data_IF_247091955851
#
_entry.id   IF_247091955851
#
_cell.length_a   1.000
_cell.length_b   1.000
_cell.length_c   1.000
_cell.angle_alpha   90.00
_cell.angle_beta   90.00
_cell.angle_gamma   90.00
#
_symmetry.space_group_name_H-M   'P 1'
#
loop_
_entity.id
_entity.type
_entity.pdbx_description
1 polymer ?
#
# COMPACT_ATOMS: atom_id res chain seq x y z
N UNK A 1 -21.15 -10.96 10.03
CA UNK A 1 -20.54 -10.46 8.88
C UNK A 1 -18.84 -9.39 8.61
N UNK A 2 -18.13 -9.74 8.86
CA UNK A 2 -16.90 -8.45 8.82
C UNK A 2 -16.89 -8.14 7.55
N UNK A 3 -16.62 -7.01 7.15
CA UNK A 3 -16.19 -6.02 5.90
C UNK A 3 -14.58 -6.60 5.69
N UNK A 4 -14.29 -6.91 4.33
CA UNK A 4 -12.91 -6.73 4.04
C UNK A 4 -12.58 -5.52 2.89
N UNK A 5 -11.34 -5.06 2.71
CA UNK A 5 -10.61 -4.17 2.54
C UNK A 5 -9.73 -4.72 0.87
N UNK A 6 -9.53 -4.25 -0.45
CA UNK A 6 -8.59 -4.65 -1.37
C UNK A 6 -7.54 -3.63 -1.70
N UNK A 7 -7.15 -3.35 -0.82
CA UNK A 7 -5.58 -2.55 -1.05
C UNK A 7 -4.68 -2.94 -1.89
N UNK A 8 -4.69 -1.88 -2.32
CA UNK A 8 -3.73 -1.82 -3.77
C UNK A 8 -2.88 -0.87 -3.63
N UNK A 9 -1.68 -0.76 -3.64
CA UNK A 9 -0.25 0.31 -3.92
C UNK A 9 0.50 -0.01 -5.19
N UNK A 10 1.17 1.02 -5.75
CA UNK A 10 1.92 0.98 -6.33
C UNK A 10 2.25 2.55 -6.01
N UNK A 11 4.14 2.56 -5.77
CA UNK A 11 4.48 3.99 -5.03
C UNK A 11 6.16 3.70 -5.53
N UNK A 12 6.68 4.62 -5.98
CA UNK A 12 7.81 4.96 -6.13
C UNK A 12 8.74 5.22 -4.91
N UNK A 13 9.32 4.59 -3.78
CA UNK A 13 9.64 5.14 -2.56
C UNK A 13 11.41 6.10 -2.84
N UNK A 14 11.64 7.52 -2.13
CA UNK A 14 12.77 8.17 -1.95
C UNK A 14 13.88 7.54 -2.34
N UNK A 15 14.56 7.44 -2.94
CA UNK A 15 16.40 7.32 -3.19
C UNK A 15 17.16 6.97 -1.80
N UNK A 16 16.68 7.93 -0.94
CA UNK A 16 17.30 8.68 0.14
C UNK A 16 16.54 7.89 0.94
N UNK A 17 16.12 6.98 1.23
CA UNK A 17 15.41 6.45 2.15
C UNK A 17 16.73 5.53 3.01
N UNK A 18 16.53 5.70 4.25
CA UNK A 18 17.21 6.03 5.81
C UNK A 18 17.11 3.96 5.50
N UNK A 19 18.18 3.44 5.80
CA UNK A 19 18.31 1.84 6.40
C UNK A 19 17.51 1.39 7.49
N UNK A 20 17.27 2.28 8.20
CA UNK A 20 15.95 1.88 9.20
C UNK A 20 15.07 1.75 8.54
N UNK A 21 14.53 3.03 7.87
CA UNK A 21 13.24 2.45 7.22
C UNK A 21 12.91 1.72 6.03
N UNK A 22 13.86 1.48 5.59
CA UNK A 22 14.05 0.47 4.14
C UNK A 22 13.81 -1.00 5.28
N UNK A 23 14.37 -1.04 6.55
CA UNK A 23 14.57 -2.15 6.77
C UNK A 23 13.05 -2.60 7.29
N UNK A 24 12.17 -1.45 8.13
CA UNK A 24 10.97 -1.87 8.61
C UNK A 24 10.19 -1.59 7.42
N UNK A 25 9.87 -1.34 6.26
CA UNK A 25 9.73 -1.42 5.09
C UNK A 25 9.64 -2.97 4.82
N UNK A 26 10.86 -3.46 4.27
CA UNK A 26 11.10 -5.04 3.99
C UNK A 26 10.14 -5.98 5.28
N UNK A 27 10.50 -5.29 6.41
CA UNK A 27 9.73 -6.31 7.76
C UNK A 27 8.30 -6.01 7.66
N UNK A 28 7.25 -5.00 7.40
CA UNK A 28 6.00 -4.62 6.93
C UNK A 28 6.13 -5.56 5.55
N UNK A 29 6.56 -6.30 5.13
CA UNK A 29 6.31 -6.96 3.41
C UNK A 29 6.52 -8.63 3.77
N UNK A 30 7.15 -8.90 4.93
CA UNK A 30 7.12 -10.52 5.36
C UNK A 30 9.01 -10.99 5.32
N UNK A 31 9.81 -9.53 4.92
CA UNK A 31 11.20 -9.38 3.90
C UNK A 31 12.31 -9.82 5.10
N UNK A 32 12.13 -9.27 5.95
CA UNK A 32 12.83 -8.94 6.85
C UNK A 32 12.58 -8.99 8.71
N UNK A 33 13.40 -9.10 9.69
CA UNK A 33 12.74 -9.25 10.85
C UNK A 33 12.51 -7.47 11.35
N UNK A 34 11.37 -7.62 12.42
CA UNK A 34 10.84 -6.53 13.09
C UNK A 34 12.24 -6.06 13.98
N UNK A 35 11.88 -4.27 13.33
CA UNK A 35 13.08 -3.60 13.58
C UNK A 35 12.49 -3.46 15.40
N UNK A 36 13.60 -3.03 16.21
CA UNK A 36 13.65 -2.46 17.56
C UNK A 36 12.76 -1.70 18.01
N UNK A 37 12.29 -0.51 16.90
CA UNK A 37 11.45 0.41 17.77
C UNK A 37 10.94 0.79 16.31
N UNK A 38 9.57 -0.12 15.64
CA UNK A 38 8.51 0.38 14.08
C UNK A 38 8.04 1.50 14.71
N UNK A 39 8.05 2.00 13.70
CA UNK A 39 7.67 3.80 13.76
C UNK A 39 5.84 3.90 12.66
N UNK A 40 6.30 2.88 12.01
CA UNK A 40 4.76 3.12 10.86
C UNK A 40 3.92 2.78 11.17
N UNK A 41 3.27 2.50 12.55
CA UNK A 41 2.12 2.91 13.06
C UNK A 41 2.46 2.90 14.71
N UNK A 42 1.04 3.96 15.47
CA UNK A 42 1.33 3.47 17.14
C UNK A 42 0.55 1.97 17.75
N UNK A 43 1.65 1.05 17.23
CA UNK A 43 1.55 -0.37 17.75
C UNK A 43 0.95 0.03 19.06
N UNK A 44 1.62 0.60 19.68
CA UNK A 44 0.90 0.23 21.05
C UNK A 44 -0.45 0.02 21.27
N UNK A 45 -1.08 0.97 20.82
CA UNK A 45 -2.71 1.31 20.58
C UNK A 45 -3.21 0.56 20.14
N UNK A 46 -2.63 -0.40 19.13
CA UNK A 46 -3.24 -1.67 18.25
C UNK A 46 -2.44 -3.21 18.91
N UNK A 47 -2.35 -2.75 20.18
CA UNK A 47 -1.42 -4.44 21.01
C UNK A 47 -0.18 -4.67 20.45
N UNK A 48 -0.18 -5.53 19.48
CA UNK A 48 0.90 -5.44 19.16
C UNK A 48 1.79 -5.66 17.33
N UNK A 49 3.24 -5.03 16.85
CA UNK A 49 3.20 -5.04 15.68
C UNK A 49 3.11 -6.37 14.77
N UNK A 50 2.86 -6.15 13.76
CA UNK A 50 2.91 -6.98 12.47
C UNK A 50 3.62 -6.79 10.87
N UNK A 51 3.15 -7.76 10.12
CA UNK A 51 3.71 -7.78 8.90
C UNK A 51 2.74 -7.13 8.24
N UNK A 52 1.69 -6.20 8.36
CA UNK A 52 1.10 -5.74 7.87
C UNK A 52 0.37 -6.38 5.83
N UNK A 53 1.75 -6.43 5.34
CA UNK A 53 1.73 -6.47 4.16
C UNK A 53 2.68 -7.84 3.24
N UNK A 54 2.39 -8.87 4.43
CA UNK A 54 3.19 -9.93 4.41
C UNK A 54 1.82 -10.70 3.24
N UNK A 55 2.53 -10.81 1.65
CA UNK A 55 2.10 -11.66 0.83
C UNK A 55 2.47 -13.00 0.97
N UNK A 56 2.42 -13.70 -0.01
CA UNK A 56 2.54 -14.69 -0.85
C UNK A 56 1.36 -16.05 0.06
N UNK A 57 0.09 -15.73 -0.25
CA UNK A 57 -1.20 -16.73 0.32
C UNK A 57 -1.95 -16.16 -0.45
N UNK A 58 -2.90 -16.98 -1.14
CA UNK A 58 -4.44 -16.70 -1.55
C UNK A 58 -4.91 -15.83 -0.90
N UNK A 59 -5.29 -14.41 -1.61
CA UNK A 59 -6.40 -13.51 -0.56
C UNK A 59 -7.31 -14.26 -0.05
N UNK A 60 -7.80 -13.61 1.45
CA UNK A 60 -9.28 -13.79 1.84
C UNK A 60 -10.40 -13.52 1.70
N UNK A 61 -11.01 -12.95 0.83
CA UNK A 61 -12.36 -12.13 0.30
C UNK A 61 -11.89 -11.74 -1.12
N UNK A 62 -10.75 -11.64 -1.65
CA UNK A 62 -10.88 -11.17 -2.83
C UNK A 62 -10.31 -12.49 -4.04
N UNK A 63 -10.56 -12.34 -5.21
CA UNK A 63 -9.76 -13.63 -5.85
C UNK A 63 -8.08 -13.05 -6.17
N UNK A 64 -7.77 -14.45 -6.50
CA UNK A 64 -6.06 -14.54 -6.74
C UNK A 64 -5.78 -13.97 -5.00
N UNK A 65 -4.01 -13.55 -5.16
CA UNK A 65 -2.89 -13.68 -3.76
C UNK A 65 -2.92 -12.06 -3.41
N UNK A 66 -2.50 -12.50 -2.12
CA UNK A 66 -1.76 -11.22 -1.40
C UNK A 66 -0.53 -11.15 -1.76
N UNK A 67 0.32 -9.79 -1.98
CA UNK A 67 1.25 -9.78 -3.28
C UNK A 67 1.94 -8.82 -2.49
N UNK A 68 3.19 -8.39 -2.11
CA UNK A 68 4.24 -7.34 -2.17
C UNK A 68 5.19 -7.59 -2.56
N UNK A 69 5.78 -6.27 -3.16
CA UNK A 69 7.36 -6.26 -3.87
C UNK A 69 7.76 -5.00 -3.88
N UNK A 70 9.18 -5.28 -3.43
CA UNK A 70 9.94 -4.14 -3.50
C UNK A 70 11.59 -4.00 -4.68
N UNK A 71 11.61 -3.39 -5.23
CA UNK A 71 12.51 -3.72 -6.36
C UNK A 71 13.52 -1.91 -6.48
N UNK A 72 14.80 -2.04 -6.73
CA UNK A 72 15.10 -1.03 -7.16
C UNK A 72 14.74 -0.18 -8.27
N UNK A 73 14.49 0.97 -8.83
CA UNK A 73 13.69 0.85 -10.00
C UNK A 73 14.67 1.76 -11.08
N UNK A 74 15.91 0.71 -11.07
CA UNK A 74 16.73 1.11 -11.52
C UNK A 74 16.96 1.59 -13.36
N UNK A 75 15.83 1.55 -14.32
CA UNK A 75 15.61 2.13 -15.25
C UNK A 75 14.78 3.42 -15.06
N UNK A 76 14.30 3.72 -14.23
CA UNK A 76 14.20 5.09 -14.23
C UNK A 76 14.53 6.02 -13.05
N UNK A 77 15.75 6.13 -13.14
CA UNK A 77 16.19 7.47 -11.76
C UNK A 77 15.44 8.94 -11.73
N UNK A 78 16.31 8.99 -10.43
CA UNK A 78 16.17 10.35 -9.85
C UNK A 78 16.37 11.14 -10.85
N UNK A 79 15.90 12.40 -10.49
CA UNK A 79 16.81 13.71 -11.47
C UNK A 79 17.79 13.70 -10.81
N UNK A 80 18.28 13.63 -9.07
CA UNK A 80 19.88 13.66 -8.78
C UNK A 80 20.78 12.21 -8.65
N UNK A 81 20.23 11.25 -9.59
CA UNK A 81 20.83 10.30 -10.06
C UNK A 81 20.87 9.12 -8.71
N UNK A 82 19.83 9.67 -7.88
CA UNK A 82 19.76 8.53 -7.06
C UNK A 82 18.85 7.50 -7.73
N UNK A 83 18.21 6.23 -6.77
CA UNK A 83 17.66 5.11 -7.70
C UNK A 83 17.10 4.86 -6.53
N UNK A 84 15.36 5.13 -7.37
CA UNK A 84 13.88 5.00 -6.59
C UNK A 84 14.03 3.79 -6.13
N UNK A 85 12.71 3.62 -4.87
CA UNK A 85 12.13 2.30 -4.86
C UNK A 85 11.09 2.21 -5.64
N UNK A 86 10.36 0.95 -6.18
CA UNK A 86 10.01 0.94 -6.67
C UNK A 86 8.97 -0.38 -5.75
N UNK A 87 7.69 0.34 -5.01
CA UNK A 87 6.97 -0.78 -4.49
C UNK A 87 5.50 -0.70 -4.63
N UNK A 88 5.03 -2.23 -4.94
CA UNK A 88 3.94 -2.65 -5.56
C UNK A 88 3.07 -3.55 -3.96
N UNK A 89 2.26 -3.35 -3.61
CA UNK A 89 1.08 -3.90 -2.78
C UNK A 89 -0.03 -4.03 -3.05
N UNK A 90 -0.72 -5.67 -2.47
CA UNK A 90 -1.64 -5.95 -2.76
C UNK A 90 -2.37 -6.61 -1.63
N UNK A 91 -2.96 -6.26 -0.78
CA UNK A 91 -3.32 -7.37 0.17
C UNK A 91 -4.89 -7.20 0.61
N UNK A 92 -5.35 -8.29 1.42
CA UNK A 92 -6.72 -8.15 2.21
C UNK A 92 -6.81 -7.69 3.53
N UNK A 93 -7.16 -6.71 3.83
CA UNK A 93 -7.95 -5.82 4.73
C UNK A 93 -8.59 -6.37 5.51
N UNK A 94 -9.22 -7.37 6.71
CA UNK A 94 -9.76 -6.62 7.62
C UNK A 94 -10.11 -5.52 8.15
N UNK A 95 -11.96 -5.09 8.73
CA UNK A 95 -12.39 -3.85 8.94
C UNK A 95 -11.38 -3.47 10.28
N UNK A 96 -11.30 -4.08 11.32
CA UNK A 96 -10.74 -4.23 12.59
C UNK A 96 -9.42 -3.33 12.21
N UNK A 97 -8.50 -4.01 11.16
CA UNK A 97 -6.96 -3.81 10.88
C UNK A 97 -7.03 -2.56 9.70
N UNK A 98 -8.27 -2.05 9.63
CA UNK A 98 -8.27 -0.85 8.47
C UNK A 98 -8.11 0.20 8.78
N UNK A 99 -7.33 0.68 10.09
CA UNK A 99 -7.03 1.88 11.21
C UNK A 99 -5.71 2.09 11.10
N UNK A 100 -5.23 0.96 11.67
CA UNK A 100 -3.09 0.81 11.86
C UNK A 100 -2.68 0.67 10.10
N UNK A 101 -3.46 -0.43 9.09
CA UNK A 101 -3.08 -0.08 7.60
C UNK A 101 -3.40 1.25 6.98
N UNK A 102 -3.96 2.08 7.51
CA UNK A 102 -3.91 3.29 6.90
C UNK A 102 -2.55 4.22 7.53
N UNK A 103 -2.42 4.19 8.65
CA UNK A 103 -1.57 4.50 9.62
C UNK A 103 0.15 4.16 8.89
N UNK A 104 0.08 3.08 8.76
CA UNK A 104 1.28 2.30 7.64
C UNK A 104 1.14 2.82 6.21
N UNK A 105 0.22 2.94 5.31
CA UNK A 105 -0.17 3.51 4.54
C UNK A 105 0.27 5.45 4.34
N UNK A 106 0.07 5.93 5.37
CA UNK A 106 0.39 7.30 5.92
C UNK A 106 1.84 7.41 5.99
N UNK A 107 2.60 6.59 6.52
CA UNK A 107 4.36 6.33 7.08
C UNK A 107 4.29 5.85 5.58
N UNK A 108 4.12 5.25 4.81
CA UNK A 108 4.76 4.82 3.50
C UNK A 108 4.73 6.13 2.52
N UNK A 109 3.82 6.92 2.56
CA UNK A 109 3.22 7.54 1.84
C UNK A 109 4.40 9.22 1.66
N UNK A 110 4.68 9.09 3.08
CA UNK A 110 5.66 10.18 3.61
C UNK A 110 7.00 10.04 2.82
N UNK A 111 7.33 8.52 2.86
CA UNK A 111 8.62 8.12 2.18
C UNK A 111 8.45 7.78 0.61
N UNK A 112 7.38 8.16 0.13
CA UNK A 112 7.01 8.04 -1.54
C UNK A 112 7.21 9.42 -2.00
N UNK A 113 8.31 9.13 -3.61
CA UNK A 113 8.15 10.28 -4.50
C UNK A 113 6.92 10.42 -5.30
N UNK A 114 6.32 9.66 -5.25
CA UNK A 114 4.71 9.58 -6.24
C UNK A 114 4.16 10.52 -6.11
N UNK A 115 3.43 11.06 -7.08
CA UNK A 115 2.42 12.15 -6.70
C UNK A 115 1.11 12.07 -8.12
N UNK A 116 0.08 12.06 -6.97
CA UNK A 116 -1.41 11.76 -7.88
C UNK A 116 -1.29 10.15 -7.13
N UNK A 117 -1.84 9.96 -7.96
CA UNK A 117 -3.03 8.51 -7.62
C UNK A 117 -1.44 7.52 -7.13
N UNK A 118 -1.45 6.72 -5.99
CA UNK A 118 -0.80 6.16 -5.79
C UNK A 118 -1.56 4.38 -5.11
N UNK A 119 -3.15 3.96 -5.72
CA UNK A 119 -3.44 2.64 -5.59
C UNK A 119 -4.53 2.85 -5.29
N UNK A 120 -5.70 2.16 -4.77
CA UNK A 120 -6.77 2.50 -4.28
C UNK A 120 -7.25 1.20 -3.13
N UNK A 121 -8.39 1.45 -2.51
CA UNK A 121 -8.94 0.58 -1.60
C UNK A 121 -10.28 0.19 -2.74
N UNK A 122 -10.40 -1.09 -1.94
CA UNK A 122 -12.07 -1.81 -2.76
C UNK A 122 -12.86 -2.36 -1.48
N UNK A 123 -14.16 -1.81 -0.72
CA UNK A 123 -14.44 -2.50 -0.12
C UNK A 123 -15.93 -3.69 -0.61
N UNK A 124 -15.50 -4.51 0.16
CA UNK A 124 -16.69 -6.53 -0.09
C UNK A 124 -18.22 -5.67 0.07
N UNK A 125 -18.71 -4.58 1.23
CA UNK A 125 -19.74 -4.10 1.53
C UNK A 125 -20.32 -3.70 0.58
N UNK A 126 -20.05 -2.86 0.07
CA UNK A 126 -20.25 -1.38 -0.89
C UNK A 126 -20.17 -1.99 -2.09
N UNK A 127 -18.51 -2.54 -2.50
CA UNK A 127 -18.32 -2.79 -3.78
C UNK A 127 -17.43 -1.63 -4.43
N UNK A 128 -17.61 -0.13 -3.76
CA UNK A 128 -17.24 1.11 -4.05
C UNK A 128 -15.19 1.18 -3.76
N UNK A 129 -14.65 1.56 -4.64
CA UNK A 129 -13.79 2.10 -5.40
C UNK A 129 -12.98 3.22 -4.70
N UNK A 130 -12.37 3.45 -4.11
CA UNK A 130 -11.72 4.86 -3.56
C UNK A 130 -10.31 4.47 -3.31
N UNK A 131 -9.82 5.76 -4.31
CA UNK A 131 -8.30 5.72 -4.93
C UNK A 131 -7.18 6.75 -3.82
N UNK A 132 -6.32 5.90 -3.75
CA UNK A 132 -5.41 6.31 -2.62
C UNK A 132 -4.54 7.47 -3.76
N UNK A 133 -4.97 9.21 -3.28
CA UNK A 133 -4.15 9.74 -4.33
C UNK A 133 -3.44 11.07 -3.11
N UNK A 134 -2.06 10.62 -3.32
CA UNK A 134 -1.06 11.39 -2.80
C UNK A 134 -0.25 12.85 -2.95
N UNK A 135 -0.50 13.74 -2.19
CA UNK A 135 -0.03 15.16 -2.50
C UNK A 135 0.97 15.67 -1.58
N UNK A 136 1.32 16.84 -1.74
CA UNK A 136 2.56 17.27 -0.40
C UNK A 136 2.30 17.56 0.75
N UNK A 137 0.83 17.41 1.13
CA UNK A 137 0.52 17.73 2.37
C UNK A 137 -0.10 16.32 2.96
N UNK A 138 0.27 15.04 2.62
CA UNK A 138 -0.45 13.93 2.90
C UNK A 138 -1.07 13.03 1.35
N UNK A 139 -1.86 12.53 2.07
CA UNK A 139 -3.38 11.81 0.83
C UNK A 139 -4.75 11.95 1.27
N UNK A 140 -5.24 11.39 0.24
CA UNK A 140 -6.61 11.64 0.18
C UNK A 140 -7.23 9.97 -0.53
N UNK A 141 -8.33 10.07 0.29
CA UNK A 141 -9.25 8.74 -0.34
C UNK A 141 -10.49 9.48 -1.27
N UNK A 142 -10.43 8.86 -2.12
CA UNK A 142 -10.93 9.96 -3.50
C UNK A 142 -11.78 8.70 -4.29
N UNK A 143 -13.50 9.11 -3.79
CA UNK A 143 -14.19 8.26 -4.79
C UNK A 143 -14.23 9.07 -6.36
N UNK A 144 -14.13 8.42 -7.08
CA UNK A 144 -14.23 8.71 -8.39
C UNK A 144 -14.74 7.95 -9.46
N UNK A 145 -16.38 8.48 -8.96
CA UNK A 145 -17.34 8.06 -9.92
C UNK A 145 -17.76 9.05 -10.85
N UNK A 146 -16.62 8.45 -12.22
CA UNK A 146 -16.53 8.91 -13.68
C UNK A 146 -17.73 8.51 -14.06
N UNK A 147 -17.98 9.78 -15.25
CA UNK A 147 -19.45 9.19 -16.06
C UNK A 147 -19.69 8.35 -17.19
N UNK A 148 -20.76 7.25 -16.70
CA UNK A 148 -21.84 6.34 -17.48
C UNK A 148 -21.08 6.15 -19.00
N UNK A 149 -19.55 5.87 -19.02
CA UNK A 149 -19.37 5.07 -20.39
C UNK A 149 -18.74 4.00 -19.67
N UNK A 150 -19.96 3.23 -20.36
CA UNK A 150 -19.73 1.27 -19.92
C UNK A 150 -19.08 0.78 -21.33
N UNK A 151 -18.11 0.37 -21.38
CA UNK A 151 -17.14 -0.45 -23.08
C UNK A 151 -17.56 -1.71 -22.73
N UNK A 152 -18.92 -2.60 -23.00
CA UNK A 152 -19.04 -3.60 -22.85
C UNK A 152 -18.38 -4.35 -24.08
N UNK A 153 -17.10 -5.42 -23.63
CA UNK A 153 -16.25 -6.16 -24.57
C UNK A 153 -16.64 -7.63 -24.15
N UNK A 154 -17.63 -7.91 -25.53
CA UNK A 154 -17.74 -9.56 -25.30
C UNK A 154 -16.41 -10.37 -25.66
N UNK A 155 -16.34 -11.63 -25.15
CA UNK A 155 -15.22 -12.33 -25.18
C UNK A 155 -15.57 -13.63 -26.18
N UNK A 156 -15.08 -13.79 -27.38
CA UNK A 156 -15.78 -15.23 -28.32
C UNK A 156 -14.71 -16.21 -27.60
#
# INVERSE_FOLDING_TARGET
MSDYYDLYLAVDLSPDLSEPALQEVRWLLGQAEMPSAPSSADWKTWGYPWQVFAGGSASHAFDGADVSLLVPAVDRPGGDGGVPWALTVRTCVHEDEFGVVMEVVDWLLRHASTRGWAGFVRDTASEDIQHIVRHDGGFDLVDVRSAEKRFQIAWA
#
